data_IF_947585377392
#
_entry.id   IF_947585377392
#
_cell.length_a   1.000
_cell.length_b   1.000
_cell.length_c   1.000
_cell.angle_alpha   90.00
_cell.angle_beta   90.00
_cell.angle_gamma   90.00
#
_symmetry.space_group_name_H-M   'P 1'
#
loop_
_entity.id
_entity.type
_entity.pdbx_description
1 polymer ?
#
# COMPACT_ATOMS: atom_id res chain seq x y z
N UNK A 1 -3.24 4.10 -10.03
CA UNK A 1 -3.67 4.94 -8.91
C UNK A 1 -5.10 5.01 -9.95
N UNK A 2 -6.22 4.80 -8.94
CA UNK A 2 -7.51 5.30 -9.63
C UNK A 2 -8.15 6.49 -8.96
N UNK A 3 -7.60 7.40 -8.66
CA UNK A 3 -7.49 9.01 -8.68
C UNK A 3 -9.11 9.27 -7.54
N UNK A 4 -9.05 8.24 -6.66
CA UNK A 4 -10.19 7.75 -5.51
C UNK A 4 -9.35 8.73 -4.56
N UNK A 5 -10.71 9.63 -3.63
CA UNK A 5 -9.97 10.18 -2.26
C UNK A 5 -9.20 9.17 -1.19
N UNK A 6 -8.60 10.11 -0.79
CA UNK A 6 -7.58 9.07 0.06
C UNK A 6 -8.35 9.57 1.85
N UNK A 7 -9.21 8.83 2.19
CA UNK A 7 -10.20 9.41 3.18
C UNK A 7 -10.21 8.29 4.28
N UNK A 8 -9.20 7.48 4.01
CA UNK A 8 -8.92 6.34 5.03
C UNK A 8 -6.91 5.61 4.14
N UNK A 9 -6.33 5.21 5.94
CA UNK A 9 -5.11 4.97 6.10
C UNK A 9 -4.72 3.85 7.28
N UNK A 10 -3.97 3.64 6.79
CA UNK A 10 -3.23 2.16 7.46
C UNK A 10 -2.07 1.68 7.65
N UNK A 11 -1.65 3.25 8.11
CA UNK A 11 0.48 2.84 8.24
C UNK A 11 0.59 2.20 8.99
N UNK A 12 1.44 1.55 8.69
CA UNK A 12 2.81 1.17 10.56
C UNK A 12 2.95 2.36 10.96
N UNK A 13 2.91 1.87 12.51
CA UNK A 13 3.89 2.28 13.49
C UNK A 13 4.79 3.25 12.86
N UNK A 14 5.19 5.04 12.75
CA UNK A 14 6.73 5.43 12.17
C UNK A 14 6.19 5.26 10.85
N UNK A 15 5.37 5.06 9.45
CA UNK A 15 5.14 4.83 8.15
C UNK A 15 4.17 6.13 8.31
N UNK A 16 3.90 6.82 7.20
CA UNK A 16 4.89 7.27 6.36
C UNK A 16 6.07 8.03 6.69
N UNK A 17 7.55 7.77 6.05
CA UNK A 17 8.28 8.06 6.64
C UNK A 17 9.14 9.13 5.69
N UNK A 18 8.48 10.59 5.85
CA UNK A 18 8.76 11.78 5.25
C UNK A 18 10.24 11.99 4.33
N UNK A 19 11.05 11.82 4.97
CA UNK A 19 12.70 12.07 5.19
C UNK A 19 13.49 10.85 4.72
N UNK A 20 12.75 10.20 4.22
CA UNK A 20 13.96 8.94 3.55
C UNK A 20 14.07 8.98 2.46
N UNK A 21 15.41 9.23 1.61
CA UNK A 21 15.45 8.89 0.62
C UNK A 21 14.42 8.55 -0.72
N UNK A 22 13.37 9.07 -1.06
CA UNK A 22 12.38 9.07 -2.39
C UNK A 22 11.45 7.97 -2.11
N UNK A 23 10.90 7.69 -0.83
CA UNK A 23 10.09 6.51 -0.60
C UNK A 23 9.03 6.97 -0.84
N UNK A 24 8.46 7.28 -1.65
CA UNK A 24 6.93 7.85 -2.41
C UNK A 24 5.81 7.14 -2.99
N UNK A 25 6.28 5.28 -2.69
CA UNK A 25 4.98 4.68 -3.50
C UNK A 25 4.43 3.68 -1.85
N UNK A 26 3.25 3.72 -1.98
CA UNK A 26 2.79 2.12 -0.81
C UNK A 26 2.94 0.71 -1.09
N UNK A 27 3.15 0.40 0.39
CA UNK A 27 3.35 -0.93 -0.05
C UNK A 27 2.42 -1.71 1.02
N UNK A 28 1.18 -2.48 1.09
CA UNK A 28 0.92 -3.54 2.19
C UNK A 28 1.52 -4.82 2.54
N UNK A 29 1.84 -4.94 3.61
CA UNK A 29 2.51 -5.98 4.10
C UNK A 29 1.31 -7.17 4.11
N UNK A 30 1.75 -8.53 3.83
CA UNK A 30 0.75 -9.30 3.78
C UNK A 30 0.89 -10.35 5.13
N UNK A 31 0.21 -11.35 5.84
CA UNK A 31 0.56 -12.71 6.63
C UNK A 31 1.97 -13.27 6.13
N UNK A 32 2.78 -13.50 7.30
CA UNK A 32 3.83 -14.00 6.69
C UNK A 32 4.92 -13.34 6.81
N UNK A 33 5.09 -11.39 7.05
CA UNK A 33 6.58 -10.78 6.78
C UNK A 33 6.50 -10.69 8.28
N UNK A 34 7.54 -11.39 8.68
CA UNK A 34 8.18 -11.75 10.37
C UNK A 34 8.71 -10.59 10.91
N UNK A 35 8.59 -9.38 10.03
CA UNK A 35 9.49 -7.99 10.81
C UNK A 35 8.52 -6.76 11.22
N UNK A 36 7.36 -6.92 11.16
CA UNK A 36 5.82 -5.80 11.17
C UNK A 36 5.69 -6.12 13.10
N UNK A 37 5.68 -5.10 13.56
CA UNK A 37 5.52 -5.10 15.15
C UNK A 37 3.75 -4.97 14.76
N UNK A 38 3.53 -3.74 14.28
CA UNK A 38 1.98 -4.16 14.04
C UNK A 38 1.25 -4.64 13.12
N UNK A 39 1.66 -6.07 12.80
CA UNK A 39 1.06 -7.31 12.07
C UNK A 39 0.66 -6.85 10.81
N UNK A 40 0.22 -7.50 10.03
CA UNK A 40 -0.41 -7.83 8.54
C UNK A 40 -1.67 -6.85 8.30
N UNK A 41 -1.34 -6.34 6.73
CA UNK A 41 -2.06 -5.83 6.24
C UNK A 41 -2.32 -3.86 6.22
N UNK A 42 -0.96 -3.68 7.42
CA UNK A 42 -0.35 -2.29 7.19
C UNK A 42 0.05 -1.97 6.01
N UNK A 43 0.75 -0.62 5.76
CA UNK A 43 0.90 0.09 4.59
C UNK A 43 2.53 0.36 5.80
N UNK A 44 3.39 0.60 4.55
CA UNK A 44 4.89 1.17 4.35
C UNK A 44 4.95 2.09 2.98
N UNK A 45 5.73 2.82 3.21
CA UNK A 45 6.47 3.97 2.57
C UNK A 45 7.17 3.25 1.68
N UNK A 46 7.34 2.90 -0.01
CA UNK A 46 9.07 2.27 -0.48
C UNK A 46 9.34 3.30 -1.53
N UNK A 47 10.19 2.95 -2.29
CA UNK A 47 11.04 3.35 -3.36
C UNK A 47 10.08 2.77 -4.35
N UNK A 48 9.76 3.57 -5.32
CA UNK A 48 8.55 3.52 -6.22
C UNK A 48 9.16 2.64 -7.61
N UNK A 49 11.06 2.47 -7.88
CA UNK A 49 11.91 1.68 -8.57
C UNK A 49 12.01 0.45 -7.65
N UNK A 50 11.22 -0.05 -6.82
CA UNK A 50 11.88 -1.34 -5.94
C UNK A 50 11.00 -2.52 -7.01
N UNK A 51 11.60 -3.48 -7.12
CA UNK A 51 11.11 -4.57 -7.68
C UNK A 51 10.26 -5.57 -6.82
N UNK A 52 9.28 -5.64 -6.98
CA UNK A 52 8.43 -6.03 -6.33
C UNK A 52 7.84 -8.15 -6.72
N UNK A 53 7.65 -8.72 -6.16
CA UNK A 53 7.05 -10.28 -6.84
C UNK A 53 5.48 -10.17 -6.94
N UNK A 54 4.65 -8.81 -6.29
CA UNK A 54 3.77 -9.38 -6.11
C UNK A 54 3.02 -8.18 -6.22
N UNK A 55 1.85 -7.31 -6.91
CA UNK A 55 1.44 -6.44 -6.89
C UNK A 55 -0.54 -6.85 -6.58
N UNK A 56 -1.48 -5.71 -6.38
CA UNK A 56 -2.73 -6.14 -6.58
C UNK A 56 -3.67 -5.10 -7.51
N UNK A 57 -4.39 -5.63 -8.34
CA UNK A 57 -5.46 -4.51 -9.37
C UNK A 57 -6.50 -4.40 -8.54
N UNK A 58 -7.61 -2.73 -8.68
CA UNK A 58 -8.69 -3.15 -8.31
C UNK A 58 -9.27 -2.82 -9.94
N UNK A 59 -10.38 -2.83 -9.90
CA UNK A 59 -11.28 -2.72 -11.07
C UNK A 59 -12.51 -2.23 -10.46
N UNK A 60 -13.19 -1.56 -11.37
CA UNK A 60 -14.73 -1.18 -11.14
C UNK A 60 -15.66 -2.35 -11.99
N UNK A 61 -16.94 -3.43 -10.74
CA UNK A 61 -17.52 -4.06 -11.43
C UNK A 61 -18.60 -2.89 -12.13
N UNK A 62 -18.68 -3.09 -13.52
CA UNK A 62 -19.83 -1.85 -14.39
C UNK A 62 -20.97 -3.07 -14.19
N UNK A 63 -22.10 -2.64 -13.34
CA UNK A 63 -23.74 -3.16 -13.35
C UNK A 63 -23.74 -2.67 -14.75
N UNK A 64 -23.83 -3.37 -16.01
CA UNK A 64 -24.63 -2.78 -17.19
C UNK A 64 -26.30 -3.20 -16.53
N UNK A 65 -26.96 -2.29 -16.19
CA UNK A 65 -28.47 -2.17 -16.18
C UNK A 65 -29.04 -3.19 -16.95
N UNK A 66 -29.28 -4.45 -16.91
CA UNK A 66 -30.16 -5.03 -17.70
C UNK A 66 -31.62 -4.05 -18.08
#
# INVERSE_FOLDING_TARGET
MDGTEMDFTKWSNGAPKKDWNGELCGQMYTTGVLHHADGNTYWNDVRCNRTMRYFVCKTMMILEKL
#
